data_IF_220839735950
#
_entry.id   IF_220839735950
#
_cell.length_a   1.000
_cell.length_b   1.000
_cell.length_c   1.000
_cell.angle_alpha   90.00
_cell.angle_beta   90.00
_cell.angle_gamma   90.00
#
_symmetry.space_group_name_H-M   'P 1'
#
loop_
_entity.id
_entity.type
_entity.pdbx_description
1 polymer ?
#
# COMPACT_ATOMS: atom_id res chain seq x y z
N UNK A 1 -29.40 -31.07 15.97
CA UNK A 1 -28.78 -29.45 15.25
C UNK A 1 -29.36 -28.23 15.88
N UNK A 2 -30.60 -28.25 15.42
CA UNK A 2 -31.65 -27.45 16.18
C UNK A 2 -31.35 -27.15 17.39
N UNK A 3 -31.14 -27.67 18.27
CA UNK A 3 -30.71 -27.20 20.19
C UNK A 3 -29.33 -26.69 19.98
N UNK A 4 -28.66 -27.05 19.06
CA UNK A 4 -27.39 -27.08 19.25
C UNK A 4 -26.90 -25.11 18.92
N UNK A 5 -27.38 -24.68 17.47
CA UNK A 5 -27.86 -23.92 17.26
C UNK A 5 -28.39 -22.78 17.83
N UNK A 6 -29.55 -23.13 18.84
CA UNK A 6 -29.70 -21.85 20.25
C UNK A 6 -29.17 -22.00 20.61
N UNK A 7 -28.38 -22.94 21.42
CA UNK A 7 -27.61 -22.58 21.97
C UNK A 7 -25.98 -21.73 21.88
N UNK A 8 -25.76 -21.65 20.33
CA UNK A 8 -24.69 -20.70 19.95
C UNK A 8 -25.12 -19.42 19.84
N UNK A 9 -26.39 -19.34 19.55
CA UNK A 9 -27.03 -17.57 19.52
C UNK A 9 -27.28 -17.22 20.48
N UNK A 10 -27.94 -18.17 22.01
CA UNK A 10 -27.52 -17.88 22.98
C UNK A 10 -26.38 -17.06 23.49
N UNK A 11 -25.11 -17.75 23.13
CA UNK A 11 -23.87 -17.46 23.65
C UNK A 11 -23.41 -15.86 23.48
N UNK A 12 -23.72 -15.67 21.77
CA UNK A 12 -23.59 -14.55 21.07
C UNK A 12 -23.94 -13.23 21.67
N UNK A 13 -25.54 -13.66 22.25
CA UNK A 13 -26.43 -12.52 22.49
C UNK A 13 -25.40 -11.58 24.24
N UNK A 14 -25.13 -13.21 24.67
CA UNK A 14 -24.72 -12.43 26.54
C UNK A 14 -23.41 -12.38 26.07
N UNK A 15 -22.29 -12.02 24.47
CA UNK A 15 -21.29 -11.80 25.14
C UNK A 15 -21.33 -10.09 23.92
N UNK A 16 -22.71 -9.85 23.24
CA UNK A 16 -22.35 -8.85 22.78
C UNK A 16 -23.34 -7.57 23.63
N UNK A 17 -23.72 -7.84 24.73
CA UNK A 17 -24.32 -6.78 25.52
C UNK A 17 -23.22 -6.07 26.82
N UNK A 18 -22.40 -7.09 26.89
CA UNK A 18 -21.36 -5.93 27.51
C UNK A 18 -20.63 -4.83 27.24
N UNK A 19 -20.85 -4.25 25.90
CA UNK A 19 -20.40 -3.34 25.07
C UNK A 19 -20.81 -2.00 25.37
N UNK A 20 -20.88 -1.70 26.57
CA UNK A 20 -20.50 -0.52 27.35
C UNK A 20 -20.33 0.87 25.51
N UNK A 21 -21.11 1.09 25.96
CA UNK A 21 -20.80 2.40 24.68
C UNK A 21 -20.65 4.18 25.81
N UNK A 22 -19.59 3.98 25.86
CA UNK A 22 -18.65 5.35 26.56
C UNK A 22 -17.74 5.63 25.00
N UNK A 23 -18.65 6.48 24.80
CA UNK A 23 -18.62 7.55 23.49
C UNK A 23 -17.74 8.70 24.46
N UNK A 24 -16.17 9.04 24.54
CA UNK A 24 -15.32 10.01 24.81
C UNK A 24 -15.81 11.10 23.86
N UNK A 25 -16.07 12.22 24.79
CA UNK A 25 -16.49 13.64 24.06
C UNK A 25 -15.38 14.22 23.74
N UNK A 26 -14.20 13.68 23.70
CA UNK A 26 -13.01 14.65 23.28
C UNK A 26 -11.97 14.15 21.97
N UNK A 27 -12.06 13.91 20.82
CA UNK A 27 -11.19 13.78 20.42
C UNK A 27 -9.60 13.60 20.70
N UNK A 28 -9.15 12.42 20.06
CA UNK A 28 -7.75 12.11 20.79
C UNK A 28 -6.81 13.02 20.02
N UNK A 29 -6.11 13.69 21.51
CA UNK A 29 -4.86 14.53 21.02
C UNK A 29 -3.40 14.08 21.28
N UNK A 30 -2.42 14.17 20.77
CA UNK A 30 -0.93 13.75 21.00
C UNK A 30 -0.60 14.02 22.51
N UNK A 31 -1.51 15.02 23.45
CA UNK A 31 -0.98 15.29 24.50
C UNK A 31 -1.59 14.36 25.44
N UNK A 32 -2.74 13.51 25.16
CA UNK A 32 -3.04 12.95 26.07
C UNK A 32 -2.99 10.83 26.19
N UNK A 33 -1.88 10.98 24.97
CA UNK A 33 -1.60 9.49 24.55
C UNK A 33 -3.28 8.54 24.43
N UNK A 34 -2.43 7.58 23.59
CA UNK A 34 -3.74 6.70 23.05
C UNK A 34 -3.72 5.67 24.57
N UNK A 35 -3.36 5.59 25.44
CA UNK A 35 -3.41 4.28 26.77
C UNK A 35 -4.65 4.58 27.63
N UNK A 36 -5.37 6.17 27.41
CA UNK A 36 -6.75 6.58 27.91
C UNK A 36 -7.64 5.64 27.38
N UNK A 37 -7.70 5.45 26.24
CA UNK A 37 -9.00 4.69 25.63
C UNK A 37 -9.01 3.10 25.38
N UNK A 38 -10.11 3.09 25.18
CA UNK A 38 -10.51 0.91 25.44
C UNK A 38 -11.22 0.46 24.23
N UNK A 39 -10.38 -0.54 24.11
CA UNK A 39 -11.34 -1.15 22.58
C UNK A 39 -11.20 -0.66 21.51
N UNK A 40 -12.36 -0.52 20.68
CA UNK A 40 -12.31 0.23 19.32
C UNK A 40 -11.71 1.48 19.30
N UNK A 41 -12.55 2.34 20.15
CA UNK A 41 -11.19 3.85 20.57
C UNK A 41 -10.33 3.70 20.63
N UNK A 42 -9.41 3.07 21.00
CA UNK A 42 -8.06 2.88 20.75
C UNK A 42 -7.18 2.68 19.63
N UNK A 43 -7.91 1.55 19.08
CA UNK A 43 -7.63 1.51 17.62
C UNK A 43 -7.40 2.23 16.54
N UNK A 44 -8.58 2.97 16.90
CA UNK A 44 -9.30 4.66 15.91
C UNK A 44 -8.38 5.15 16.64
N UNK A 45 -7.43 5.57 17.75
CA UNK A 45 -6.76 6.66 18.22
C UNK A 45 -5.53 6.36 17.55
N UNK A 46 -5.02 5.26 17.88
CA UNK A 46 -3.71 4.73 17.01
C UNK A 46 -3.76 4.70 15.16
N UNK A 47 -5.07 4.47 14.87
CA UNK A 47 -5.08 4.61 13.54
C UNK A 47 -5.02 6.53 12.86
N UNK A 48 -5.81 7.49 13.89
CA UNK A 48 -5.37 8.53 13.55
C UNK A 48 -4.34 9.02 14.08
N UNK A 49 -3.35 8.83 14.97
CA UNK A 49 -2.03 9.02 15.33
C UNK A 49 -1.20 8.47 13.52
N UNK A 50 -1.65 7.16 13.30
CA UNK A 50 -0.36 6.60 12.12
C UNK A 50 -0.85 7.07 10.66
N UNK A 51 -2.08 7.76 10.53
CA UNK A 51 -2.44 8.54 9.41
C UNK A 51 -1.45 9.56 9.71
N UNK A 52 -1.09 10.54 10.46
CA UNK A 52 -1.10 11.14 10.91
C UNK A 52 0.75 11.23 11.16
N UNK A 53 0.89 10.42 11.12
CA UNK A 53 2.59 9.67 10.78
C UNK A 53 2.96 9.54 8.96
N UNK A 54 1.83 8.67 8.42
CA UNK A 54 1.61 9.01 7.67
C UNK A 54 1.84 10.26 6.90
N UNK A 55 1.35 11.37 7.13
CA UNK A 55 1.61 12.84 7.26
C UNK A 55 2.28 13.72 8.19
N UNK A 56 3.49 12.89 8.02
CA UNK A 56 5.09 13.52 8.57
C UNK A 56 5.45 13.89 7.00
N UNK A 57 4.91 15.26 6.92
CA UNK A 57 5.19 16.38 5.87
C UNK A 57 6.93 16.39 6.25
N UNK A 58 7.93 15.45 6.27
CA UNK A 58 9.42 15.21 6.06
C UNK A 58 9.87 16.01 5.29
N UNK A 59 9.53 17.55 6.08
CA UNK A 59 9.97 18.70 5.04
C UNK A 59 9.80 18.92 3.38
N UNK A 60 9.57 20.07 3.05
CA UNK A 60 9.28 20.34 1.93
C UNK A 60 11.16 19.92 1.06
N UNK A 61 11.25 18.46 0.54
CA UNK A 61 12.30 18.28 0.12
C UNK A 61 12.66 18.39 -1.00
N UNK A 62 13.04 19.49 -1.47
CA UNK A 62 13.85 19.31 -2.90
C UNK A 62 14.33 18.22 -3.39
N UNK A 63 13.70 17.62 -4.78
CA UNK A 63 14.09 16.34 -5.03
C UNK A 63 14.94 16.82 -6.73
N UNK A 64 15.96 16.52 -6.96
CA UNK A 64 16.80 16.94 -7.99
C UNK A 64 17.70 15.97 -8.53
N UNK A 65 17.27 16.20 -10.28
CA UNK A 65 17.69 14.88 -10.74
C UNK A 65 19.32 14.97 -11.55
N UNK A 66 20.17 14.47 -10.44
CA UNK A 66 21.48 14.74 -10.79
C UNK A 66 21.72 13.97 -12.40
N UNK A 67 21.61 12.49 -12.39
CA UNK A 67 21.94 12.31 -13.98
C UNK A 67 20.56 11.34 -14.12
N UNK A 68 20.39 11.00 -15.15
CA UNK A 68 20.02 9.94 -16.11
C UNK A 68 20.12 9.18 -17.07
N UNK A 69 20.56 7.85 -16.78
CA UNK A 69 21.08 6.75 -17.91
C UNK A 69 20.33 5.79 -17.98
N UNK A 70 19.97 5.89 -19.53
CA UNK A 70 19.59 4.35 -19.71
C UNK A 70 20.49 3.28 -19.91
N UNK A 71 20.11 1.99 -19.48
CA UNK A 71 20.61 0.65 -19.36
C UNK A 71 19.76 -0.37 -19.82
N UNK A 72 19.72 -0.56 -20.79
CA UNK A 72 18.85 -1.73 -21.44
C UNK A 72 17.46 -1.42 -21.28
N UNK A 73 17.11 -2.37 -20.30
CA UNK A 73 15.67 -1.83 -20.23
C UNK A 73 15.50 -1.48 -18.83
N UNK A 74 16.74 -0.65 -18.35
CA UNK A 74 16.42 0.10 -16.77
C UNK A 74 17.16 1.25 -17.19
N UNK A 75 16.67 2.42 -16.22
CA UNK A 75 16.90 3.41 -16.32
C UNK A 75 17.32 3.68 -14.71
N UNK A 76 18.79 4.15 -14.75
CA UNK A 76 19.47 4.45 -13.64
C UNK A 76 19.12 6.03 -13.47
N UNK A 77 18.61 6.39 -12.32
CA UNK A 77 17.96 8.01 -12.17
C UNK A 77 18.95 7.82 -10.78
N UNK A 78 20.02 9.16 -10.78
CA UNK A 78 20.59 9.71 -9.40
C UNK A 78 20.00 11.00 -9.19
N UNK A 79 19.40 10.62 -7.84
CA UNK A 79 18.42 11.80 -7.25
C UNK A 79 19.20 12.37 -5.97
N UNK A 80 19.16 13.44 -5.33
CA UNK A 80 19.45 14.29 -4.71
C UNK A 80 17.69 14.89 -3.85
N UNK A 81 17.96 14.15 -2.99
CA UNK A 81 16.82 15.03 -1.97
C UNK A 81 17.41 15.52 -1.12
N UNK A 82 17.29 16.87 -0.71
CA UNK A 82 17.34 17.64 0.19
C UNK A 82 16.22 18.50 1.31
N UNK A 83 16.11 17.91 2.50
CA UNK A 83 15.52 18.68 3.37
C UNK A 83 15.56 20.00 3.82
N UNK A 84 17.27 20.14 4.04
CA UNK A 84 17.46 21.58 4.51
C UNK A 84 18.71 22.00 3.25
N UNK A 85 19.06 23.22 3.15
CA UNK A 85 20.55 23.50 2.02
C UNK A 85 21.66 23.00 2.91
N UNK A 86 21.66 22.22 4.11
CA UNK A 86 22.80 21.62 4.27
C UNK A 86 22.56 20.22 4.77
N UNK A 87 21.31 19.59 4.37
CA UNK A 87 20.80 18.02 4.86
C UNK A 87 20.31 18.07 3.42
N UNK A 88 20.99 17.48 2.90
CA UNK A 88 21.01 16.18 1.71
C UNK A 88 21.94 14.94 1.50
N UNK A 89 20.63 14.05 0.86
CA UNK A 89 21.07 12.84 0.88
C UNK A 89 21.02 12.47 -1.17
N UNK A 90 22.20 11.71 -1.35
CA UNK A 90 22.35 10.94 -2.81
C UNK A 90 21.65 9.90 -2.81
N UNK A 91 20.27 9.35 -3.63
CA UNK A 91 20.11 8.20 -3.88
C UNK A 91 19.81 7.94 -5.54
N UNK A 92 20.32 6.32 -5.37
CA UNK A 92 20.50 5.83 -6.72
C UNK A 92 19.35 5.11 -7.14
N UNK A 93 18.50 5.21 -8.42
CA UNK A 93 17.30 4.31 -8.51
C UNK A 93 17.43 4.13 -9.42
N UNK A 94 16.70 2.06 -9.66
CA UNK A 94 17.11 1.98 -11.13
C UNK A 94 15.01 1.81 -11.45
N UNK A 95 14.82 2.78 -12.20
CA UNK A 95 13.57 2.50 -12.62
C UNK A 95 13.37 1.16 -13.96
N UNK A 96 12.16 0.62 -14.04
CA UNK A 96 11.96 -0.56 -14.96
C UNK A 96 11.17 0.69 -16.01
N UNK A 97 12.38 0.66 -17.60
CA UNK A 97 11.23 0.92 -18.33
C UNK A 97 11.40 0.51 -19.87
N UNK A 98 10.60 -0.70 -20.01
CA UNK A 98 10.81 -0.95 -21.18
C UNK A 98 11.15 -0.51 -22.54
N UNK A 99 11.93 -0.12 -23.90
CA UNK A 99 12.11 0.50 -24.65
C UNK A 99 10.60 0.32 -25.94
N UNK A 100 10.13 1.68 -26.44
CA UNK A 100 9.51 0.73 -27.58
C UNK A 100 9.58 -0.68 -28.45
N UNK A 101 10.66 -0.65 -28.77
CA UNK A 101 10.98 -2.19 -29.25
C UNK A 101 11.21 -3.40 -28.45
N UNK A 102 11.68 -2.90 -27.14
CA UNK A 102 11.75 -4.29 -26.20
C UNK A 102 9.90 -4.31 -25.83
N UNK A 103 8.74 -3.95 -25.86
CA UNK A 103 7.55 -3.97 -25.58
C UNK A 103 7.59 -4.65 -26.94
N UNK A 104 7.29 -4.05 -27.68
CA UNK A 104 7.17 -4.43 -29.15
C UNK A 104 7.17 -5.99 -29.63
N UNK A 105 8.52 -6.46 -29.11
CA UNK A 105 8.97 -7.72 -29.29
C UNK A 105 8.10 -8.79 -28.24
N UNK A 106 8.32 -8.27 -27.29
CA UNK A 106 7.48 -8.67 -26.11
C UNK A 106 6.01 -9.28 -27.04
N UNK A 107 5.37 -7.64 -27.24
CA UNK A 107 3.88 -8.11 -27.82
C UNK A 107 3.45 -9.09 -28.80
N UNK A 108 4.93 -8.82 -29.86
CA UNK A 108 4.96 -9.63 -31.01
C UNK A 108 4.75 -11.62 -30.93
N UNK A 109 6.21 -12.00 -29.80
CA UNK A 109 6.44 -13.20 -29.28
C UNK A 109 4.93 -13.75 -28.81
N UNK A 110 4.38 -13.28 -27.76
CA UNK A 110 3.23 -13.28 -27.24
C UNK A 110 2.00 -13.74 -27.89
N UNK A 111 2.18 -12.69 -28.88
CA UNK A 111 0.88 -12.73 -30.18
C UNK A 111 1.27 -14.12 -31.45
N UNK A 112 2.24 -14.15 -31.76
CA UNK A 112 2.94 -15.51 -32.11
C UNK A 112 2.59 -16.71 -31.48
N UNK A 113 2.60 -17.09 -30.45
CA UNK A 113 2.48 -18.24 -29.56
C UNK A 113 1.26 -18.32 -29.51
N UNK A 114 0.31 -17.29 -29.36
CA UNK A 114 -1.38 -17.07 -29.11
C UNK A 114 -2.01 -17.80 -30.39
N UNK A 115 -1.09 -17.41 -31.51
CA UNK A 115 -1.98 -17.49 -32.93
C UNK A 115 -1.42 -19.13 -33.33
N UNK A 116 -0.50 -19.22 -32.92
CA UNK A 116 0.09 -20.68 -33.20
C UNK A 116 -1.10 -22.08 -32.73
N UNK A 117 -1.15 -21.56 -31.46
CA UNK A 117 -1.98 -22.53 -30.30
C UNK A 117 -3.47 -22.46 -30.61
N UNK A 118 -3.48 -20.89 -31.32
CA UNK A 118 -5.47 -20.89 -31.83
C UNK A 118 -5.19 -22.00 -33.34
N UNK A 119 -4.76 -21.65 -34.42
CA UNK A 119 -4.63 -22.78 -35.13
C UNK A 119 -4.38 -24.22 -35.03
N UNK A 120 -3.36 -24.67 -34.37
CA UNK A 120 -3.72 -26.26 -33.60
C UNK A 120 -4.85 -26.70 -33.20
N UNK A 121 -5.24 -26.03 -32.26
CA UNK A 121 -6.50 -26.13 -32.04
C UNK A 121 -7.78 -26.37 -32.61
N UNK A 122 -7.72 -24.93 -33.72
CA UNK A 122 -8.58 -24.82 -34.86
C UNK A 122 -8.75 -26.04 -35.97
N UNK A 123 -6.80 -26.78 -36.26
CA UNK A 123 -7.06 -27.75 -37.03
C UNK A 123 -7.36 -29.32 -36.48
N UNK A 124 -7.35 -29.23 -35.16
CA UNK A 124 -7.46 -30.55 -34.45
C UNK A 124 -9.29 -30.61 -34.20
N UNK A 125 -9.99 -29.32 -34.13
CA UNK A 125 -11.47 -29.69 -34.31
C UNK A 125 -12.24 -29.98 -35.75
#
# INVERSE_FOLDING_TARGET
MKRFVFLFCFFLTFNCASIQNSTPNSLPSRSSGCSEYVGSSWFLCLEKLHAKWEKIESSNASITILSEAREGEYIRRKKRICWSPFFCRDLEERVYSPSFFQSLKKTLSTVLISVCIGLLIGISL
#
